data_IF_604695754753
#
_entry.id   IF_604695754753
#
_cell.length_a   1.000
_cell.length_b   1.000
_cell.length_c   1.000
_cell.angle_alpha   90.00
_cell.angle_beta   90.00
_cell.angle_gamma   90.00
#
_symmetry.space_group_name_H-M   'P 1'
#
loop_
_entity.id
_entity.type
_entity.pdbx_description
1 polymer ?
#
# COMPACT_ATOMS: atom_id res chain seq x y z
N UNK A 1 -16.36 13.56 3.90
CA UNK A 1 -15.64 14.70 3.66
C UNK A 1 -14.28 14.89 3.55
N UNK A 2 -13.37 13.40 3.57
CA UNK A 2 -12.26 13.29 2.95
C UNK A 2 -12.08 13.00 1.50
N UNK A 3 -12.80 12.91 0.63
CA UNK A 3 -12.95 13.05 -0.95
C UNK A 3 -12.71 14.43 -1.40
N UNK A 4 -12.94 15.58 -0.37
CA UNK A 4 -13.41 17.02 -0.93
C UNK A 4 -12.18 17.51 -0.18
N UNK A 5 -11.99 17.20 1.12
CA UNK A 5 -10.45 17.99 1.16
C UNK A 5 -9.09 17.12 0.65
N UNK A 6 -9.17 16.19 -0.07
CA UNK A 6 -8.09 15.53 -0.57
C UNK A 6 -8.31 16.47 -2.44
N UNK A 7 -9.32 16.51 -2.79
CA UNK A 7 -9.29 17.33 -3.83
C UNK A 7 -9.10 18.95 -3.65
N UNK A 8 -9.61 19.76 -2.37
CA UNK A 8 -9.21 20.64 -1.84
C UNK A 8 -7.35 20.72 -1.73
N UNK A 9 -6.58 19.96 -1.20
CA UNK A 9 -5.43 19.94 -1.09
C UNK A 9 -4.51 19.98 -2.53
N UNK A 10 -5.18 19.49 -3.56
CA UNK A 10 -4.50 18.63 -4.49
C UNK A 10 -4.77 19.47 -5.72
N UNK A 11 -5.84 20.40 -5.80
CA UNK A 11 -6.12 20.85 -6.78
C UNK A 11 -5.36 22.42 -7.03
N UNK A 12 -5.45 23.27 -8.14
CA UNK A 12 -4.40 24.07 -8.52
C UNK A 12 -5.35 25.00 -8.26
N UNK A 13 -5.29 26.45 -8.21
CA UNK A 13 -6.11 27.70 -8.30
C UNK A 13 -4.73 28.66 -8.56
N UNK A 14 -4.41 29.55 -9.98
CA UNK A 14 -3.20 30.68 -10.60
C UNK A 14 -1.52 29.41 -9.98
N UNK A 15 -1.90 28.61 -10.35
CA UNK A 15 -0.65 27.63 -9.57
C UNK A 15 -0.69 27.37 -8.24
N UNK A 16 -1.41 27.87 -7.33
CA UNK A 16 -1.19 27.68 -5.75
C UNK A 16 -2.67 26.71 -5.28
N UNK A 17 -2.19 25.55 -4.16
CA UNK A 17 -3.37 24.59 -3.95
C UNK A 17 -4.35 25.76 -3.27
N UNK A 18 -5.79 24.80 -4.06
CA UNK A 18 -6.47 25.77 -3.43
C UNK A 18 -7.06 25.78 -2.23
N UNK A 19 -6.58 24.73 -1.07
CA UNK A 19 -6.22 25.01 0.16
C UNK A 19 -5.59 26.72 0.65
N UNK A 20 -4.92 26.72 0.28
CA UNK A 20 -3.88 28.19 0.78
C UNK A 20 -4.23 29.24 0.27
N UNK A 21 -5.78 29.12 -0.61
CA UNK A 21 -6.65 30.56 -0.99
C UNK A 21 -7.56 30.82 -0.14
N UNK A 22 -8.09 29.13 1.12
CA UNK A 22 -8.94 29.50 1.46
C UNK A 22 -8.60 29.86 2.78
N UNK A 23 -7.34 29.12 3.24
CA UNK A 23 -6.39 29.48 4.21
C UNK A 23 -6.23 31.22 4.11
N UNK A 24 -5.85 31.61 3.08
CA UNK A 24 -5.39 33.44 2.80
C UNK A 24 -6.50 34.39 2.94
N UNK A 25 -8.04 33.82 2.55
CA UNK A 25 -9.19 34.11 3.07
C UNK A 25 -9.96 33.84 3.79
N UNK A 26 -9.62 33.26 4.65
CA UNK A 26 -10.27 33.35 6.05
C UNK A 26 -9.12 34.33 6.90
N UNK A 27 -7.87 34.22 6.72
CA UNK A 27 -6.65 35.11 7.30
C UNK A 27 -7.12 36.85 7.32
N UNK A 28 -7.34 36.89 5.75
CA UNK A 28 -8.12 38.11 5.21
C UNK A 28 -9.26 38.94 5.68
N UNK A 29 -10.31 38.04 6.11
CA UNK A 29 -11.32 38.12 6.63
C UNK A 29 -11.22 38.29 8.58
N UNK A 30 -10.23 37.50 8.87
CA UNK A 30 -9.89 37.91 10.17
C UNK A 30 -9.48 38.87 10.47
N UNK A 31 -8.33 39.81 9.74
CA UNK A 31 -7.36 40.64 9.62
C UNK A 31 -7.92 41.96 9.85
N UNK A 32 -9.02 42.52 8.76
CA UNK A 32 -10.26 43.04 8.46
C UNK A 32 -11.24 43.18 9.32
N UNK A 33 -11.43 42.17 10.36
CA UNK A 33 -12.01 42.25 11.33
C UNK A 33 -11.51 43.18 12.41
N UNK A 34 -10.30 42.51 12.33
CA UNK A 34 -8.94 43.12 13.76
C UNK A 34 -8.90 44.55 13.38
N UNK A 35 -8.77 44.99 12.50
CA UNK A 35 -8.64 46.80 11.91
C UNK A 35 -9.92 47.39 11.61
N UNK A 36 -11.05 46.45 12.06
CA UNK A 36 -12.56 47.08 12.60
C UNK A 36 -13.22 47.49 11.32
N UNK A 37 -12.78 47.13 10.65
CA UNK A 37 -13.39 47.42 8.72
C UNK A 37 -14.66 46.99 8.65
N UNK A 38 -15.17 45.94 9.68
CA UNK A 38 -16.14 45.02 9.78
C UNK A 38 -16.79 45.37 10.79
N UNK A 39 -18.40 45.39 11.13
CA UNK A 39 -19.39 44.95 12.42
C UNK A 39 -19.31 44.56 13.48
N UNK A 40 -19.17 43.58 14.38
CA UNK A 40 -19.61 42.60 15.55
C UNK A 40 -17.65 42.49 14.96
N UNK A 41 -16.52 43.18 14.64
CA UNK A 41 -15.46 43.13 14.27
C UNK A 41 -14.19 42.20 15.29
N UNK A 42 -14.48 42.01 16.55
CA UNK A 42 -14.63 40.43 17.70
C UNK A 42 -14.83 39.11 17.18
N UNK A 43 -16.48 39.03 16.75
CA UNK A 43 -17.10 38.27 17.04
C UNK A 43 -16.35 37.03 15.40
N UNK A 44 -16.37 38.69 14.26
CA UNK A 44 -15.71 38.13 12.88
C UNK A 44 -14.20 37.83 12.80
N UNK A 45 -13.42 38.35 13.40
CA UNK A 45 -11.98 37.62 13.97
C UNK A 45 -12.11 35.97 14.93
N UNK A 46 -12.59 36.13 16.11
CA UNK A 46 -12.56 34.72 16.64
C UNK A 46 -13.12 33.98 16.13
N UNK A 47 -14.54 33.90 14.98
CA UNK A 47 -14.80 33.34 14.29
C UNK A 47 -13.49 32.31 13.20
N UNK A 48 -13.57 33.60 11.95
CA UNK A 48 -12.17 33.21 11.28
C UNK A 48 -10.78 32.66 11.64
N UNK A 49 -10.64 32.68 13.13
CA UNK A 49 -9.74 31.68 13.48
C UNK A 49 -10.10 30.56 14.15
N UNK A 50 -11.03 30.37 14.67
CA UNK A 50 -11.58 29.27 15.02
C UNK A 50 -11.90 28.39 13.89
N UNK A 51 -12.14 28.53 12.53
CA UNK A 51 -12.43 27.85 11.20
C UNK A 51 -11.29 27.66 10.55
N UNK A 52 -10.23 28.69 10.41
CA UNK A 52 -9.00 28.52 10.07
C UNK A 52 -7.76 27.17 10.76
N UNK A 53 -8.35 27.23 12.85
CA UNK A 53 -7.54 26.40 13.23
C UNK A 53 -8.62 24.83 13.12
N UNK A 54 -9.53 24.94 13.06
CA UNK A 54 -10.38 23.77 13.18
C UNK A 54 -9.74 22.67 11.60
N UNK A 55 -9.80 23.77 10.44
CA UNK A 55 -9.75 23.71 9.28
C UNK A 55 -7.97 23.08 8.75
N UNK A 56 -7.27 23.72 9.47
CA UNK A 56 -6.08 23.17 9.49
C UNK A 56 -6.01 21.55 10.39
N UNK A 57 -6.39 21.63 11.41
CA UNK A 57 -6.74 20.65 12.30
C UNK A 57 -7.18 19.37 11.17
N UNK A 58 -8.41 19.84 10.68
CA UNK A 58 -8.95 18.58 10.00
C UNK A 58 -7.95 18.53 8.64
N UNK A 59 -7.56 19.02 8.09
CA UNK A 59 -6.84 18.42 6.90
C UNK A 59 -5.53 17.50 7.70
N UNK A 60 -4.62 17.94 9.15
CA UNK A 60 -4.07 17.41 9.14
C UNK A 60 -4.69 15.63 9.57
N UNK A 61 -5.32 15.75 10.47
CA UNK A 61 -6.34 14.41 10.62
C UNK A 61 -6.73 13.89 9.29
N UNK A 62 -6.74 14.07 8.39
CA UNK A 62 -7.11 13.34 7.20
C UNK A 62 -5.68 13.22 6.63
N UNK A 63 -4.77 13.87 6.09
CA UNK A 63 -3.47 13.64 5.51
C UNK A 63 -2.46 12.86 6.54
N UNK A 64 -3.10 12.47 7.51
CA UNK A 64 -2.16 11.63 7.97
C UNK A 64 -2.78 10.35 7.96
N UNK A 65 -3.76 9.84 7.18
CA UNK A 65 -4.46 8.58 7.08
C UNK A 65 -4.69 8.56 5.67
N UNK A 66 -4.35 9.31 4.18
CA UNK A 66 -4.41 9.26 3.02
C UNK A 66 -5.59 9.39 2.90
N UNK A 67 -6.52 10.47 3.18
CA UNK A 67 -8.09 10.54 3.21
C UNK A 67 -8.56 9.73 2.62
N UNK A 68 -8.12 8.26 3.29
CA UNK A 68 -8.81 7.35 3.55
C UNK A 68 -9.15 6.56 5.15
N UNK A 69 -9.95 5.69 5.57
CA UNK A 69 -10.56 5.11 6.47
C UNK A 69 -10.69 3.66 5.80
N UNK A 70 -9.60 3.21 6.76
CA UNK A 70 -8.98 1.25 6.87
C UNK A 70 -9.66 1.10 8.13
N UNK A 71 -10.53 0.03 7.89
CA UNK A 71 -11.27 -0.82 9.02
C UNK A 71 -10.71 -2.17 8.83
N UNK A 72 -9.66 -2.81 9.63
CA UNK A 72 -9.40 -4.27 9.63
C UNK A 72 -10.51 -5.18 9.58
N UNK A 73 -10.54 -6.54 8.96
CA UNK A 73 -12.01 -7.15 8.89
C UNK A 73 -11.01 -8.85 9.22
N UNK A 74 -11.65 -9.61 9.84
CA UNK A 74 -11.01 -11.38 10.08
C UNK A 74 -10.27 -11.49 8.58
N UNK A 75 -9.51 -12.03 8.61
CA UNK A 75 -9.03 -12.51 6.77
C UNK A 75 -10.06 -13.67 6.64
N UNK A 76 -10.28 -13.50 5.27
CA UNK A 76 -10.68 -14.46 4.75
C UNK A 76 -9.73 -16.23 4.58
N UNK A 77 -10.80 -17.47 4.79
CA UNK A 77 -9.92 -18.25 4.42
C UNK A 77 -9.97 -18.42 2.88
N UNK A 78 -8.54 -18.18 2.42
CA UNK A 78 -7.79 -18.40 0.71
C UNK A 78 -7.16 -19.49 0.51
N UNK A 79 -7.51 -19.99 -0.61
CA UNK A 79 -5.88 -21.40 -0.60
C UNK A 79 -5.35 -20.37 -1.74
N UNK A 80 -3.83 -20.36 -1.21
CA UNK A 80 -2.84 -19.93 -1.99
C UNK A 80 -3.02 -19.99 -3.43
N UNK A 81 -2.74 -19.34 -4.39
CA UNK A 81 -2.83 -19.22 -5.74
C UNK A 81 -2.38 -18.11 -6.05
N UNK A 82 -1.69 -18.65 -7.31
CA UNK A 82 -0.61 -17.64 -8.37
C UNK A 82 -1.81 -17.22 -8.87
N UNK A 83 -2.04 -15.71 -9.48
CA UNK A 83 -2.34 -15.12 -10.86
C UNK A 83 -1.36 -14.99 -11.79
N UNK A 84 -1.74 -15.26 -13.04
CA UNK A 84 -0.88 -15.41 -13.93
C UNK A 84 -0.64 -13.83 -14.56
N UNK A 85 0.47 -14.02 -14.97
CA UNK A 85 1.86 -12.74 -15.37
C UNK A 85 0.61 -11.74 -16.57
N UNK A 86 -0.43 -12.41 -16.92
CA UNK A 86 -1.51 -11.88 -18.03
C UNK A 86 -2.54 -11.14 -17.44
N UNK A 87 -2.71 -11.96 -16.02
CA UNK A 87 -3.87 -11.30 -15.31
C UNK A 87 -3.92 -10.22 -14.78
N UNK A 88 -4.69 -9.32 -15.12
CA UNK A 88 -5.15 -8.01 -14.24
C UNK A 88 -6.30 -7.87 -13.38
N UNK A 89 -5.90 -7.66 -12.17
CA UNK A 89 -7.21 -7.38 -11.78
C UNK A 89 -7.53 -6.05 -11.12
N UNK A 90 -8.66 -5.18 -11.39
CA UNK A 90 -9.44 -3.92 -10.98
C UNK A 90 -9.24 -3.88 -9.71
N UNK A 91 -8.15 -2.01 -9.21
CA UNK A 91 -8.41 -1.92 -7.99
C UNK A 91 -8.35 -0.14 -7.70
N UNK A 92 -8.85 0.25 -6.48
CA UNK A 92 -8.48 1.72 -6.30
C UNK A 92 -7.10 1.43 -5.38
N UNK A 93 -6.07 2.20 -5.70
CA UNK A 93 -5.07 1.68 -4.51
C UNK A 93 -4.73 3.70 -4.19
N UNK A 94 -4.63 3.45 -3.04
CA UNK A 94 -3.81 4.55 -1.94
C UNK A 94 -2.78 3.90 -1.10
N UNK A 95 -1.64 5.14 -1.64
CA UNK A 95 -0.31 5.32 -0.73
C UNK A 95 1.01 5.85 -1.25
N UNK A 96 1.77 5.63 -1.46
CA UNK A 96 3.30 6.17 -2.01
C UNK A 96 3.69 5.78 -3.62
N UNK A 97 3.36 6.69 -4.26
CA UNK A 97 3.69 5.71 -5.93
C UNK A 97 4.95 6.76 -6.70
N UNK A 98 5.60 5.77 -7.14
CA UNK A 98 6.54 6.09 -8.05
C UNK A 98 6.79 6.18 -9.59
N UNK A 99 7.05 7.11 -9.76
CA UNK A 99 7.46 7.29 -11.47
C UNK A 99 8.84 8.24 -11.81
N UNK A 100 9.57 7.21 -12.77
CA UNK A 100 10.68 7.91 -13.09
C UNK A 100 11.55 8.43 -11.78
N UNK A 101 11.78 9.47 -11.74
CA UNK A 101 12.39 10.32 -10.28
C UNK A 101 11.88 10.96 -9.46
N UNK A 102 10.22 11.15 -10.21
CA UNK A 102 9.23 11.38 -8.93
C UNK A 102 8.36 10.34 -8.49
N UNK A 103 7.78 11.24 -7.07
CA UNK A 103 7.29 10.18 -6.53
C UNK A 103 5.69 11.29 -5.88
N UNK A 104 4.93 10.48 -5.51
CA UNK A 104 4.01 11.54 -4.77
C UNK A 104 2.93 10.39 -4.00
N UNK A 105 2.52 10.97 -3.17
CA UNK A 105 1.31 10.07 -2.36
C UNK A 105 -0.21 10.76 -3.55
N UNK A 106 -1.04 9.26 -3.36
CA UNK A 106 -1.82 9.48 -3.68
C UNK A 106 -3.37 8.42 -3.19
N UNK A 107 -4.36 9.18 -3.19
CA UNK A 107 -5.63 8.83 -2.61
C UNK A 107 -6.71 8.09 -3.71
N UNK A 108 -7.12 7.05 -3.84
CA UNK A 108 -7.85 6.07 -4.64
C UNK A 108 -7.74 6.23 -6.05
N UNK A 109 -6.47 6.17 -6.52
CA UNK A 109 -6.60 5.86 -7.79
C UNK A 109 -6.70 4.76 -8.28
N UNK A 110 -7.81 4.89 -9.89
CA UNK A 110 -7.99 3.60 -10.56
C UNK A 110 -6.58 3.20 -11.04
N UNK A 111 -6.88 2.21 -10.99
CA UNK A 111 -5.57 1.49 -11.20
C UNK A 111 -5.69 -0.07 -11.65
N UNK A 112 -4.84 -0.60 -11.98
CA UNK A 112 -4.85 -2.58 -12.32
C UNK A 112 -3.29 -3.32 -10.78
N UNK A 113 -3.85 -4.54 -10.47
CA UNK A 113 -2.68 -5.28 -9.74
C UNK A 113 -2.38 -6.26 -10.86
N UNK A 114 -1.11 -6.39 -11.10
CA UNK A 114 -0.16 -7.19 -11.58
C UNK A 114 0.93 -8.34 -10.93
N UNK A 115 1.10 -9.40 -11.54
CA UNK A 115 2.25 -9.99 -11.09
C UNK A 115 2.90 -10.46 -12.27
N UNK A 116 3.99 -9.76 -12.11
CA UNK A 116 5.15 -10.37 -13.32
C UNK A 116 5.72 -11.93 -12.95
N UNK A 117 6.39 -12.70 -14.46
CA UNK A 117 7.01 -13.58 -14.67
C UNK A 117 7.88 -14.08 -13.22
N UNK A 118 8.60 -12.68 -12.84
CA UNK A 118 9.90 -12.66 -11.57
C UNK A 118 9.02 -12.34 -10.23
N UNK A 119 7.35 -12.69 -10.22
CA UNK A 119 7.08 -12.61 -8.91
C UNK A 119 6.71 -11.57 -8.05
N UNK A 120 7.23 -10.14 -8.94
CA UNK A 120 7.09 -9.16 -8.32
C UNK A 120 5.98 -8.60 -8.82
N UNK A 121 4.99 -7.65 -7.45
CA UNK A 121 4.08 -7.07 -7.98
C UNK A 121 3.57 -5.83 -8.00
N UNK A 122 3.01 -5.43 -9.43
CA UNK A 122 2.67 -4.26 -9.86
C UNK A 122 1.01 -3.96 -9.62
N UNK A 123 1.34 -2.36 -8.98
CA UNK A 123 0.01 -1.52 -8.99
C UNK A 123 0.18 -0.53 -9.69
N UNK A 124 -0.37 -0.03 -10.89
CA UNK A 124 -0.52 0.71 -11.91
C UNK A 124 -1.78 1.36 -12.38
N UNK A 125 -1.48 2.97 -11.87
CA UNK A 125 -2.66 3.47 -11.81
C UNK A 125 -2.27 4.85 -12.62
N UNK A 126 -3.53 5.13 -13.49
CA UNK A 126 -3.85 6.53 -13.89
C UNK A 126 -4.47 7.55 -13.79
N UNK A 127 -3.60 8.57 -12.93
CA UNK A 127 -4.11 9.74 -13.24
C UNK A 127 -4.68 10.71 -14.47
N UNK A 128 -6.06 11.19 -14.32
CA UNK A 128 -6.77 11.57 -15.65
C UNK A 128 -6.33 13.43 -15.09
N UNK A 129 -6.33 13.95 -16.43
CA UNK A 129 -6.55 15.61 -15.91
C UNK A 129 -7.65 15.98 -15.65
N UNK A 130 -7.99 17.08 -14.43
CA UNK A 130 -9.28 17.27 -13.88
C UNK A 130 -9.60 18.29 -14.01
N UNK A 131 -10.45 19.30 -14.08
CA UNK A 131 -10.64 20.90 -13.94
C UNK A 131 -12.40 20.59 -13.21
N UNK A 132 -12.00 21.48 -12.41
CA UNK A 132 -13.13 21.99 -11.18
C UNK A 132 -13.05 23.79 -11.30
N UNK A 133 -14.38 24.34 -12.27
CA UNK A 133 -14.50 25.26 -12.02
C UNK A 133 -13.11 26.42 -12.93
N UNK A 134 -12.37 26.89 -12.08
CA UNK A 134 -11.01 27.66 -12.51
C UNK A 134 -10.03 26.73 -11.75
N UNK A 135 -9.80 25.66 -11.37
CA UNK A 135 -9.42 25.04 -10.40
C UNK A 135 -8.60 24.02 -11.22
N UNK A 136 -7.60 23.27 -11.32
CA UNK A 136 -7.06 22.31 -12.66
C UNK A 136 -6.01 21.45 -11.70
N UNK A 137 -6.29 20.04 -12.14
CA UNK A 137 -5.58 19.04 -11.17
C UNK A 137 -3.73 19.20 -11.41
N UNK A 138 -2.90 19.41 -11.12
CA UNK A 138 -1.71 19.41 -11.07
C UNK A 138 -0.78 18.63 -12.34
N UNK A 139 -0.27 19.47 -13.23
CA UNK A 139 -0.01 18.87 -14.61
C UNK A 139 1.37 17.69 -14.25
N UNK A 140 2.00 18.24 -13.14
CA UNK A 140 3.43 17.42 -12.83
C UNK A 140 2.70 16.06 -12.19
N UNK A 141 1.47 15.87 -12.10
CA UNK A 141 1.08 14.51 -11.19
C UNK A 141 0.11 14.11 -12.34
N UNK A 142 -0.13 13.88 -13.37
CA UNK A 142 -0.96 13.62 -14.69
C UNK A 142 -0.10 12.54 -15.49
N UNK A 143 -0.50 11.41 -15.43
CA UNK A 143 -0.31 10.35 -16.15
C UNK A 143 0.06 8.49 -15.27
N UNK A 144 0.93 8.23 -15.91
CA UNK A 144 1.21 6.68 -15.28
C UNK A 144 1.82 6.45 -14.06
N UNK A 145 1.21 6.15 -12.63
CA UNK A 145 1.92 5.96 -11.38
C UNK A 145 2.10 4.44 -10.53
N UNK A 146 3.03 4.14 -10.34
CA UNK A 146 3.19 2.36 -10.03
C UNK A 146 3.91 2.53 -8.24
N UNK A 147 3.26 1.67 -7.91
CA UNK A 147 4.15 0.92 -7.05
C UNK A 147 4.21 -0.50 -7.74
N UNK A 148 5.45 -0.97 -6.74
CA UNK A 148 6.67 -2.31 -6.99
C UNK A 148 6.73 -2.83 -5.43
N UNK A 149 6.54 -3.84 -5.54
CA UNK A 149 7.06 -4.37 -4.23
C UNK A 149 7.54 -6.05 -4.66
N UNK A 150 8.12 -6.81 -3.85
CA UNK A 150 9.04 -7.97 -4.10
C UNK A 150 8.30 -8.97 -2.72
N UNK A 151 7.93 -9.84 -3.16
CA UNK A 151 7.55 -10.61 -2.03
C UNK A 151 8.24 -10.48 -1.14
N UNK A 152 9.51 -10.34 -0.50
CA UNK A 152 10.34 -10.43 -0.03
C UNK A 152 10.48 -9.06 1.20
N UNK A 153 9.69 -7.99 0.86
CA UNK A 153 9.79 -6.76 0.89
C UNK A 153 8.44 -6.80 1.62
N UNK A 154 7.31 -7.56 1.49
CA UNK A 154 5.99 -7.72 2.19
C UNK A 154 6.41 -8.19 3.44
N UNK A 155 5.53 -7.18 4.04
CA UNK A 155 6.10 -7.14 6.25
C UNK A 155 4.51 -7.89 6.63
N UNK A 156 3.83 -7.32 6.11
CA UNK A 156 2.10 -7.76 6.86
C UNK A 156 1.28 -7.74 5.72
N UNK A 157 0.13 -8.24 5.13
CA UNK A 157 -1.09 -7.92 5.08
C UNK A 157 -2.33 -8.36 5.42
N UNK A 158 -3.07 -7.20 5.72
CA UNK A 158 -4.52 -7.03 6.19
C UNK A 158 -5.58 -6.79 5.45
N UNK A 159 -6.49 -8.04 5.64
CA UNK A 159 -7.74 -7.89 4.98
C UNK A 159 -8.41 -6.99 6.04
N UNK A 160 -9.61 -6.13 4.74
CA UNK A 160 -10.13 -5.37 5.72
C UNK A 160 -11.35 -4.65 4.83
N UNK A 161 -12.25 -3.61 5.39
CA UNK A 161 -12.48 -2.36 4.36
C UNK A 161 -12.07 -1.16 4.14
N UNK A 162 -12.30 -0.17 2.73
CA UNK A 162 -12.16 0.66 3.39
C UNK A 162 -13.11 1.90 2.45
N UNK A 163 -12.79 3.00 2.91
CA UNK A 163 -13.58 4.35 2.98
C UNK A 163 -13.04 5.40 2.31
N UNK A 164 -13.45 5.99 1.29
CA UNK A 164 -13.40 7.51 0.65
C UNK A 164 -14.63 8.06 0.29
N UNK A 165 -14.98 8.81 0.81
CA UNK A 165 -15.89 9.70 0.78
C UNK A 165 -17.59 8.82 1.10
N UNK A 166 -18.56 8.47 0.17
CA UNK A 166 -19.46 7.97 0.49
C UNK A 166 -18.95 6.03 -0.19
N UNK A 167 -17.71 5.79 -0.86
CA UNK A 167 -17.23 4.89 -1.57
C UNK A 167 -16.82 3.60 -0.31
N UNK A 168 -17.11 2.70 -0.44
CA UNK A 168 -16.67 1.62 0.62
C UNK A 168 -16.70 0.38 0.03
N UNK A 169 -15.22 -0.09 -0.10
CA UNK A 169 -14.74 -1.30 -0.31
C UNK A 169 -13.90 -2.32 -0.07
N UNK A 170 -13.64 -3.69 -0.31
CA UNK A 170 -13.15 -4.72 0.18
C UNK A 170 -11.22 -4.19 -0.10
N UNK A 171 -10.97 -4.56 0.85
CA UNK A 171 -9.50 -3.76 0.88
C UNK A 171 -8.39 -4.75 1.34
N UNK A 172 -7.16 -5.04 0.61
CA UNK A 172 -5.58 -4.99 1.37
C UNK A 172 -5.25 -3.62 1.71
N UNK A 173 -4.64 -4.39 3.14
CA UNK A 173 -3.46 -3.06 3.36
C UNK A 173 -2.28 -3.89 3.22
N UNK A 174 -0.94 -3.52 2.51
CA UNK A 174 -0.15 -4.39 2.05
C UNK A 174 1.39 -3.46 2.83
N UNK A 175 1.96 -3.69 3.69
CA UNK A 175 2.79 -2.86 4.46
C UNK A 175 4.32 -3.69 3.80
N UNK A 176 5.05 -2.96 2.70
CA UNK A 176 5.90 -3.20 2.36
C UNK A 176 7.12 -2.28 2.52
N UNK A 177 8.19 -2.71 2.84
CA UNK A 177 9.63 -1.95 2.19
C UNK A 177 9.61 -1.18 1.10
N UNK A 178 10.02 0.33 0.98
CA UNK A 178 10.66 0.72 0.06
C UNK A 178 12.30 1.59 0.23
N UNK A 179 12.43 1.53 -0.56
CA UNK A 179 13.92 1.88 -0.82
C UNK A 179 14.07 3.59 -1.58
N UNK A 180 13.36 4.42 -0.47
CA UNK A 180 13.85 6.08 -0.92
C UNK A 180 15.14 6.34 -1.26
N UNK A 181 15.38 6.55 -2.31
CA UNK A 181 16.84 7.44 -3.55
C UNK A 181 17.02 8.30 -2.69
N UNK A 182 18.27 8.87 -2.65
CA UNK A 182 19.19 10.60 -2.32
C UNK A 182 18.43 11.33 -2.81
N UNK A 183 17.65 12.14 -2.47
CA UNK A 183 17.07 13.10 -3.20
C UNK A 183 18.22 14.30 -2.80
N UNK A 184 19.37 14.82 -3.81
CA UNK A 184 20.10 15.88 -3.43
C UNK A 184 21.08 15.72 -2.18
N UNK A 185 21.53 17.27 -2.37
CA UNK A 185 23.27 17.19 -1.11
C UNK A 185 23.00 16.48 0.33
N UNK A 186 21.77 17.04 0.96
CA UNK A 186 21.38 16.49 2.31
C UNK A 186 20.51 15.15 2.35
N UNK A 187 19.81 14.94 1.51
CA UNK A 187 19.12 13.49 1.66
C UNK A 187 19.86 12.33 2.01
N UNK A 188 19.52 11.56 2.78
CA UNK A 188 20.03 9.70 3.02
C UNK A 188 19.43 9.26 2.45
N UNK A 189 19.62 7.96 1.68
CA UNK A 189 18.97 6.86 1.20
C UNK A 189 18.51 6.27 2.41
N UNK A 190 17.09 5.81 2.46
CA UNK A 190 16.38 5.40 3.43
C UNK A 190 15.43 4.32 3.34
N UNK A 191 15.29 2.73 3.92
CA UNK A 191 14.32 2.59 3.89
C UNK A 191 13.48 2.58 4.46
N UNK A 192 11.87 2.75 4.08
CA UNK A 192 10.93 3.27 5.25
C UNK A 192 9.55 2.37 4.74
N UNK A 193 9.17 1.95 5.76
CA UNK A 193 7.71 1.09 5.53
C UNK A 193 6.85 1.92 5.13
N UNK A 194 6.11 1.71 4.21
CA UNK A 194 4.80 2.23 3.50
C UNK A 194 3.98 1.29 3.33
N UNK A 195 2.82 1.46 3.43
CA UNK A 195 1.40 1.27 3.71
C UNK A 195 1.00 1.23 1.97
N UNK A 196 0.36 0.12 1.00
CA UNK A 196 -0.45 0.47 -0.08
C UNK A 196 -1.62 -0.45 0.16
N UNK A 197 -3.22 0.85 0.04
CA UNK A 197 -4.05 0.07 0.00
C UNK A 197 -4.74 -0.29 -0.72
N UNK A 198 -4.87 -1.41 -1.01
CA UNK A 198 -6.01 -2.08 -2.29
C UNK A 198 -7.37 -2.68 -2.45
N UNK A 199 -7.90 -1.37 -2.68
CA UNK A 199 -9.24 -1.74 -2.73
C UNK A 199 -9.96 -2.02 -3.95
N UNK A 200 -10.81 -3.47 -3.71
CA UNK A 200 -11.32 -4.15 -5.21
C UNK A 200 -12.73 -3.31 -5.41
N UNK A 201 -13.64 -3.47 -6.60
CA UNK A 201 -14.86 -3.42 -7.22
C UNK A 201 -15.48 -4.48 -6.36
N UNK A 202 -14.48 -5.50 -6.38
CA UNK A 202 -15.70 -6.48 -5.72
C UNK A 202 -14.84 -7.57 -4.71
N UNK A 203 -15.34 -8.23 -4.36
CA UNK A 203 -14.62 -9.25 -3.12
C UNK A 203 -14.01 -10.27 -3.59
N UNK A 204 -14.35 -10.78 -4.76
CA UNK A 204 -13.83 -11.96 -5.41
C UNK A 204 -12.43 -11.28 -5.93
N UNK A 205 -12.23 -10.13 -6.35
CA UNK A 205 -11.22 -9.64 -6.82
C UNK A 205 -10.01 -9.31 -5.95
N UNK A 206 -10.57 -8.82 -4.30
CA UNK A 206 -9.82 -8.59 -3.39
C UNK A 206 -9.07 -10.08 -3.06
N UNK A 207 -9.81 -11.08 -2.85
CA UNK A 207 -9.69 -12.99 -2.51
C UNK A 207 -8.69 -12.73 -3.45
N UNK A 208 -8.61 -12.66 -5.02
CA UNK A 208 -7.60 -13.47 -6.26
C UNK A 208 -6.27 -12.54 -5.46
N UNK A 209 -6.39 -11.36 -5.51
CA UNK A 209 -5.36 -10.20 -5.25
C UNK A 209 -4.69 -11.22 -3.93
N UNK A 210 -5.35 -11.46 -2.65
CA UNK A 210 -4.79 -12.25 -1.00
C UNK A 210 -4.32 -13.32 -1.86
N UNK A 211 -4.77 -14.68 -2.19
CA UNK A 211 -4.25 -15.52 -3.03
C UNK A 211 -3.19 -15.54 -3.50
N UNK A 212 -3.05 -14.40 -3.83
CA UNK A 212 -1.43 -14.53 -5.07
C UNK A 212 -0.77 -13.81 -4.02
N UNK A 213 -1.08 -12.82 -3.20
CA UNK A 213 0.00 -12.61 -2.12
C UNK A 213 0.50 -13.72 -0.97
N UNK A 214 -0.53 -14.27 -0.44
CA UNK A 214 -0.40 -15.65 0.69
C UNK A 214 0.48 -16.77 -0.07
N UNK A 215 0.68 -16.82 -2.06
CA UNK A 215 1.46 -18.03 -2.09
C UNK A 215 2.50 -17.70 -1.68
N UNK A 216 3.35 -16.65 -2.24
CA UNK A 216 4.77 -16.23 -1.83
C UNK A 216 5.05 -16.02 -0.15
N UNK A 217 3.95 -15.72 0.19
CA UNK A 217 4.73 -15.81 1.89
C UNK A 217 4.61 -17.20 2.01
N UNK A 218 3.85 -18.31 1.84
CA UNK A 218 3.76 -19.80 2.01
C UNK A 218 5.28 -20.08 1.20
N UNK A 219 5.77 -19.82 -0.10
CA UNK A 219 7.08 -19.87 -0.75
C UNK A 219 8.19 -19.56 0.14
N UNK A 220 8.08 -18.56 0.99
CA UNK A 220 8.77 -17.82 1.36
C UNK A 220 9.19 -18.46 2.90
N UNK A 221 8.31 -18.78 3.58
CA UNK A 221 8.19 -19.45 4.42
C UNK A 221 8.81 -21.23 4.94
N UNK A 222 8.55 -21.57 3.09
CA UNK A 222 9.02 -23.41 2.86
C UNK A 222 10.57 -23.35 2.56
N UNK A 223 10.99 -22.00 1.75
CA UNK A 223 12.14 -21.91 1.48
C UNK A 223 13.20 -21.71 2.83
N UNK A 224 12.71 -21.04 3.84
CA UNK A 224 13.33 -20.49 5.18
C UNK A 224 13.69 -21.83 6.31
N UNK A 225 12.75 -22.70 5.94
CA UNK A 225 12.64 -23.94 6.90
C UNK A 225 14.15 -25.00 6.37
N UNK A 226 14.75 -24.74 7.37
CA UNK A 226 16.48 -25.74 7.07
C UNK A 226 16.08 -26.87 6.55
N UNK A 227 16.87 -27.17 5.48
CA UNK A 227 16.38 -28.87 5.31
C UNK A 227 16.96 -29.71 5.94
N UNK A 228 15.74 -30.55 6.42
CA UNK A 228 16.02 -31.67 7.09
C UNK A 228 17.65 -32.57 6.86
N UNK A 229 18.37 -32.83 7.71
CA UNK A 229 19.40 -33.34 7.22
C UNK A 229 19.45 -34.88 6.60
N UNK A 230 19.89 -34.66 5.64
CA UNK A 230 19.24 -35.76 4.64
C UNK A 230 20.16 -37.22 5.52
N UNK A 231 18.91 -38.01 6.37
CA UNK A 231 19.01 -39.23 6.94
C UNK A 231 20.03 -39.77 6.10
N UNK A 232 21.67 -40.34 6.88
CA UNK A 232 22.71 -40.74 6.10
C UNK A 232 22.35 -42.52 5.83
N UNK A 233 22.07 -42.34 4.53
CA UNK A 233 21.28 -43.60 4.23
C UNK A 233 21.90 -45.17 4.77
N UNK A 234 20.97 -46.25 5.28
CA UNK A 234 21.11 -47.20 6.21
C UNK A 234 22.40 -47.75 5.44
N UNK A 235 23.37 -47.84 6.28
CA UNK A 235 24.89 -48.50 5.63
C UNK A 235 24.50 -49.96 5.27
N UNK A 236 24.75 -50.72 3.65
CA UNK A 236 24.33 -52.01 3.45
C UNK A 236 25.43 -52.87 4.08
N UNK A 237 26.52 -52.14 5.05
CA UNK A 237 27.27 -53.25 5.87
C UNK A 237 27.01 -54.06 6.95
N UNK A 238 25.59 -53.92 7.79
CA UNK A 238 25.08 -54.69 9.11
C UNK A 238 23.97 -55.35 8.56
N UNK A 239 24.00 -56.52 7.56
CA UNK A 239 23.43 -57.77 7.21
C UNK A 239 24.11 -58.83 6.42
N UNK A 240 25.17 -59.12 7.28
CA UNK A 240 26.02 -60.14 7.03
C UNK A 240 26.52 -61.13 7.96
N UNK A 241 25.85 -61.19 8.78
CA UNK A 241 26.51 -62.67 10.05
C UNK A 241 25.76 -63.71 9.72
N UNK A 242 25.18 -64.55 8.73
CA UNK A 242 25.14 -65.65 8.48
C UNK A 242 25.93 -66.65 9.61
N UNK A 243 25.52 -67.22 10.55
CA UNK A 243 25.61 -68.06 11.32
C UNK A 243 26.08 -69.48 10.44
N UNK A 244 26.74 -69.83 10.18
CA UNK A 244 26.91 -71.21 9.03
C UNK A 244 26.81 -72.02 10.42
N UNK A 245 26.38 -73.09 10.78
CA UNK A 245 26.20 -73.74 11.63
C UNK A 245 27.26 -75.22 11.18
N UNK A 246 28.35 -75.93 11.63
CA UNK A 246 29.55 -76.64 11.27
C UNK A 246 28.83 -78.06 11.54
N UNK A 247 27.97 -78.39 10.84
CA UNK A 247 27.70 -79.70 10.77
C UNK A 247 28.38 -80.75 10.62
N UNK A 248 29.31 -81.64 11.52
CA UNK A 248 30.21 -82.23 11.72
C UNK A 248 29.99 -84.00 10.94
N UNK A 249 31.27 -84.63 10.21
CA UNK A 249 30.73 -86.00 10.05
C UNK A 249 30.26 -86.54 8.92
N UNK A 250 31.41 -86.55 7.91
CA UNK A 250 31.18 -88.62 7.52
C UNK A 250 32.59 -88.94 6.72
N UNK A 251 33.29 -89.45 7.26
CA UNK A 251 34.25 -89.95 6.66
C UNK A 251 33.83 -91.16 5.40
N UNK A 252 34.34 -91.46 4.10
CA UNK A 252 34.07 -92.71 3.62
C UNK A 252 35.82 -93.51 4.33
N UNK A 253 35.45 -94.87 4.44
CA UNK A 253 36.20 -96.04 4.59
C UNK A 253 36.04 -96.80 5.68
#
# INVERSE_FOLDING_TARGET
MSRLIYHLDRMMLAGTPVVRWIDGLLLLVGALGAFQFVPGHFFTTGLCLVLFASFIWLRRHWRSRDYVQFVESPTPSVTPQPLTPKDSVPIHASGYFTVEEKSERFTWLQGYFRTFATREHAVICLVQPKRFLLAEWPEKDVGMWYVFFFPKSVRSIRYGTVSYGRNTQTCLAIEHEILIPKRGRFSRERTVQETVLLASPTEEDTRRILADLLHDTHAKNEAAKPSKPLQPAPDPARNGQVKIPIESTRRLD
#
